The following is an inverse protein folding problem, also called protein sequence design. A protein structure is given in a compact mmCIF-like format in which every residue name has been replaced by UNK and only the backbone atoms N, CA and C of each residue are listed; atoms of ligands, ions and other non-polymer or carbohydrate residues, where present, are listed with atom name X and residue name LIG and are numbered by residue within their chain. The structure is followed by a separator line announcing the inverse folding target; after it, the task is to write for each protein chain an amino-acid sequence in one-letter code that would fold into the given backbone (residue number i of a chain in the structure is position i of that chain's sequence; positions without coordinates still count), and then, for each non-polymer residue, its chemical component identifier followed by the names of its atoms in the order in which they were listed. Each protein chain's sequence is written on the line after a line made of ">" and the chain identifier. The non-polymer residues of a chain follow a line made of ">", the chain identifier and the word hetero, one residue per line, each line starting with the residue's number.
data_IF_897978556555
#
_entry.id   IF_897978556555
#
_cell.length_a   1.000
_cell.length_b   1.000
_cell.length_c   1.000
_cell.angle_alpha   90.00
_cell.angle_beta   90.00
_cell.angle_gamma   90.00
#
_symmetry.space_group_name_H-M   'P 1'
#
loop_
_entity.id
_entity.type
_entity.pdbx_description
1 polymer ?
#
# COMPACT_ATOMS: atom_id res chain seq x y z
N UNK A 1 -27.55 14.08 -16.12
CA UNK A 1 -27.39 15.26 -16.02
C UNK A 1 -26.62 15.62 -14.94
N UNK A 2 -25.84 17.02 -15.09
CA UNK A 2 -25.01 17.47 -14.42
C UNK A 2 -25.58 18.53 -13.86
N UNK A 3 -25.00 18.88 -12.74
CA UNK A 3 -25.39 20.69 -12.00
C UNK A 3 -24.05 21.44 -12.02
N UNK A 4 -24.45 22.66 -13.14
CA UNK A 4 -23.52 23.42 -13.60
C UNK A 4 -23.87 24.84 -13.11
N UNK A 5 -22.93 25.80 -12.45
CA UNK A 5 -22.67 26.94 -12.46
C UNK A 5 -22.72 27.88 -13.75
N UNK A 6 -23.11 29.32 -13.54
CA UNK A 6 -22.47 29.76 -14.95
C UNK A 6 -22.36 31.38 -13.96
N UNK A 7 -21.48 32.23 -14.61
CA UNK A 7 -21.01 33.35 -13.45
C UNK A 7 -21.06 34.47 -14.97
N UNK A 8 -21.00 35.18 -14.92
CA UNK A 8 -21.02 36.28 -15.70
C UNK A 8 -21.64 37.14 -15.62
N UNK A 9 -21.07 38.59 -15.43
CA UNK A 9 -21.58 40.28 -15.35
C UNK A 9 -22.84 40.31 -16.80
N UNK A 10 -22.34 39.76 -17.90
CA UNK A 10 -23.22 40.10 -19.05
C UNK A 10 -24.13 39.27 -19.66
N UNK A 11 -25.48 40.17 -19.17
CA UNK A 11 -26.47 39.21 -19.34
C UNK A 11 -26.76 38.38 -20.76
N UNK A 12 -26.62 38.67 -21.73
CA UNK A 12 -26.60 38.10 -22.69
C UNK A 12 -25.94 36.99 -22.72
N UNK A 13 -24.72 37.03 -22.64
CA UNK A 13 -23.56 35.88 -22.40
C UNK A 13 -23.57 35.01 -21.58
N UNK A 14 -24.25 35.28 -20.49
CA UNK A 14 -24.98 34.28 -19.37
C UNK A 14 -25.67 33.49 -20.02
N UNK A 15 -27.22 34.19 -20.31
CA UNK A 15 -28.00 33.47 -20.51
C UNK A 15 -28.04 32.95 -22.20
N UNK A 16 -26.94 33.23 -22.70
CA UNK A 16 -26.78 32.43 -23.78
C UNK A 16 -26.22 31.03 -23.69
N UNK A 17 -25.08 30.92 -22.85
CA UNK A 17 -24.39 29.75 -22.25
C UNK A 17 -25.35 28.93 -21.52
N UNK A 18 -25.87 29.45 -20.60
CA UNK A 18 -26.87 28.94 -20.03
C UNK A 18 -28.27 28.13 -20.70
N UNK A 19 -28.70 29.07 -21.48
CA UNK A 19 -29.69 28.29 -22.52
C UNK A 19 -29.21 26.91 -23.27
N UNK A 20 -27.71 26.77 -23.92
CA UNK A 20 -27.43 26.27 -24.56
C UNK A 20 -27.22 25.02 -23.87
N UNK A 21 -26.42 24.59 -22.26
CA UNK A 21 -26.22 24.14 -21.25
C UNK A 21 -27.70 23.46 -20.85
N UNK A 22 -28.84 24.29 -20.79
CA UNK A 22 -29.89 23.63 -20.07
C UNK A 22 -30.86 22.77 -22.10
N UNK A 23 -30.64 23.08 -22.67
CA UNK A 23 -30.74 22.38 -24.07
C UNK A 23 -30.32 21.07 -24.10
N UNK A 24 -28.79 20.67 -23.55
CA UNK A 24 -28.13 19.48 -23.62
C UNK A 24 -28.33 18.97 -22.36
N UNK A 25 -29.55 19.13 -21.47
CA UNK A 25 -30.06 17.96 -20.56
C UNK A 25 -29.01 18.34 -18.97
N UNK A 26 -28.81 19.50 -18.90
CA UNK A 26 -27.89 19.98 -17.17
C UNK A 26 -28.26 20.71 -16.89
N UNK A 27 -28.74 20.88 -15.43
CA UNK A 27 -29.51 21.40 -14.55
C UNK A 27 -28.03 23.00 -14.13
N UNK A 28 -28.96 24.32 -14.64
CA UNK A 28 -27.95 25.54 -14.83
C UNK A 28 -28.65 26.14 -13.79
N UNK A 29 -27.76 27.04 -13.06
CA UNK A 29 -27.69 28.17 -12.18
C UNK A 29 -26.92 28.83 -12.73
N UNK A 30 -27.34 30.54 -12.71
CA UNK A 30 -26.67 31.66 -13.07
C UNK A 30 -26.30 32.51 -11.76
N UNK A 31 -25.17 32.77 -11.71
CA UNK A 31 -24.46 34.59 -11.33
C UNK A 31 -24.20 35.19 -12.02
N UNK A 32 -24.38 36.32 -11.83
CA UNK A 32 -24.08 37.85 -12.29
C UNK A 32 -23.01 38.72 -11.87
N UNK A 33 -22.22 37.57 -10.54
CA UNK A 33 -20.87 38.36 -10.04
C UNK A 33 -20.33 37.30 -9.28
N UNK A 34 -19.03 37.32 -8.42
CA UNK A 34 -18.89 36.70 -7.20
C UNK A 34 -18.97 36.76 -6.44
N UNK A 35 -19.66 37.66 -5.98
CA UNK A 35 -20.97 37.89 -4.72
C UNK A 35 -22.10 36.84 -5.08
N UNK A 36 -22.44 36.97 -5.60
CA UNK A 36 -23.96 35.81 -6.17
C UNK A 36 -23.86 34.61 -6.45
N UNK A 37 -22.45 34.11 -7.26
CA UNK A 37 -21.88 33.23 -6.84
C UNK A 37 -21.44 32.25 -5.84
N UNK A 38 -20.52 33.22 -5.00
CA UNK A 38 -20.27 32.64 -4.10
C UNK A 38 -21.43 32.40 -2.77
N UNK A 39 -22.47 33.10 -3.04
CA UNK A 39 -23.54 32.14 -1.88
C UNK A 39 -24.09 31.39 -2.86
N UNK A 40 -24.70 31.07 -4.02
CA UNK A 40 -24.89 29.86 -4.31
C UNK A 40 -23.62 28.47 -4.57
N UNK A 41 -22.43 29.12 -4.11
CA UNK A 41 -21.57 27.54 -4.14
C UNK A 41 -21.69 27.32 -2.14
N UNK A 42 -22.42 28.40 -2.17
CA UNK A 42 -22.11 27.90 0.50
C UNK A 42 -23.54 27.49 -0.15
N UNK A 43 -24.57 27.55 -0.72
CA UNK A 43 -25.72 26.50 -0.57
C UNK A 43 -25.94 25.55 -1.26
N UNK A 44 -25.35 25.27 -2.82
CA UNK A 44 -25.43 24.35 -3.46
C UNK A 44 -24.14 23.69 -4.00
N UNK A 45 -23.87 22.09 -4.20
CA UNK A 45 -22.65 21.92 -5.30
C UNK A 45 -23.05 21.23 -6.61
N UNK A 46 -21.57 22.11 -6.47
CA UNK A 46 -22.21 22.02 -8.62
C UNK A 46 -20.98 21.10 -8.67
N UNK A 47 -21.37 20.43 -10.03
CA UNK A 47 -20.38 19.60 -11.06
C UNK A 47 -19.32 20.35 -11.82
N UNK A 48 -19.74 21.40 -11.92
CA UNK A 48 -18.48 22.71 -13.25
C UNK A 48 -19.56 23.93 -12.57
N UNK A 49 -18.70 25.08 -12.57
CA UNK A 49 -18.70 26.08 -12.52
C UNK A 49 -17.91 26.56 -14.27
N UNK A 50 -18.49 27.92 -14.65
CA UNK A 50 -18.09 28.07 -15.80
C UNK A 50 -17.91 29.86 -15.14
N UNK A 51 -16.90 30.36 -15.17
CA UNK A 51 -17.22 32.08 -14.96
C UNK A 51 -16.12 32.79 -15.36
N UNK A 52 -16.75 33.74 -15.68
CA UNK A 52 -16.15 34.65 -15.98
C UNK A 52 -14.83 35.45 -15.53
N UNK A 53 -13.76 35.35 -15.95
CA UNK A 53 -12.58 35.95 -15.28
C UNK A 53 -12.59 37.53 -14.83
N UNK A 54 -13.29 38.49 -15.32
CA UNK A 54 -13.12 39.89 -14.38
C UNK A 54 -14.74 40.17 -14.65
N UNK A 55 -15.18 40.36 -13.31
CA UNK A 55 -16.44 40.90 -13.03
C UNK A 55 -16.63 42.29 -12.24
N UNK A 56 -17.27 43.16 -12.38
CA UNK A 56 -18.08 44.46 -11.98
C UNK A 56 -17.43 44.36 -10.28
N UNK A 57 -17.63 43.17 -9.47
CA UNK A 57 -17.79 42.79 -8.14
C UNK A 57 -16.51 41.74 -7.78
N UNK A 58 -15.28 41.63 -8.84
CA UNK A 58 -14.49 40.81 -8.12
C UNK A 58 -13.88 40.24 -9.40
N UNK A 59 -13.14 39.34 -9.12
CA UNK A 59 -12.15 38.53 -10.35
C UNK A 59 -12.73 36.78 -10.04
N UNK A 60 -12.67 36.45 -11.33
CA UNK A 60 -13.34 34.57 -11.20
C UNK A 60 -12.03 33.96 -11.08
N UNK A 61 -10.83 34.14 -10.29
CA UNK A 61 -10.27 33.45 -9.24
C UNK A 61 -10.49 33.37 -8.16
N UNK A 62 -11.57 34.06 -7.78
CA UNK A 62 -12.02 34.31 -6.21
C UNK A 62 -13.18 33.39 -6.26
N UNK A 63 -14.36 33.10 -7.34
CA UNK A 63 -15.17 31.92 -7.58
C UNK A 63 -14.45 31.11 -7.47
N UNK A 64 -12.94 30.56 -8.07
CA UNK A 64 -12.44 29.04 -8.24
C UNK A 64 -12.03 28.63 -6.46
N UNK A 65 -11.40 29.81 -6.41
CA UNK A 65 -10.78 29.82 -4.17
C UNK A 65 -12.17 29.19 -3.49
N UNK A 66 -13.39 29.98 -4.06
CA UNK A 66 -14.88 29.36 -3.41
C UNK A 66 -15.06 28.48 -3.53
N UNK A 67 -15.57 28.14 -4.66
CA UNK A 67 -15.34 26.53 -5.60
C UNK A 67 -15.01 25.38 -4.82
N UNK A 68 -13.52 25.72 -4.78
CA UNK A 68 -12.34 25.08 -4.56
C UNK A 68 -12.48 24.64 -2.70
N UNK A 69 -12.80 25.65 -2.35
CA UNK A 69 -12.66 25.39 -0.84
C UNK A 69 -13.96 25.11 -0.22
N UNK A 70 -15.28 25.25 -0.59
CA UNK A 70 -16.19 24.44 -0.33
C UNK A 70 -16.53 23.48 -0.68
N UNK A 71 -16.22 22.52 -1.98
CA UNK A 71 -16.17 21.59 -2.77
C UNK A 71 -14.95 21.54 -3.65
N UNK A 72 -13.75 20.55 -3.16
CA UNK A 72 -12.63 20.46 -3.84
C UNK A 72 -12.51 19.57 -5.25
N UNK A 73 -13.52 18.79 -4.98
CA UNK A 73 -14.07 17.91 -6.95
C UNK A 73 -14.85 18.90 -7.50
N UNK A 74 -15.36 20.66 -7.46
CA UNK A 74 -15.80 21.07 -8.37
C UNK A 74 -14.81 21.45 -9.22
N UNK A 75 -14.92 21.14 -10.69
CA UNK A 75 -14.40 21.45 -11.91
C UNK A 75 -14.95 22.52 -12.09
N UNK A 76 -13.75 23.67 -12.83
CA UNK A 76 -14.19 24.88 -13.11
C UNK A 76 -13.49 25.22 -14.17
N UNK A 77 -13.78 26.29 -15.04
CA UNK A 77 -13.59 26.53 -16.23
C UNK A 77 -13.44 28.02 -16.32
N UNK A 78 -12.35 28.70 -16.42
CA UNK A 78 -12.27 30.48 -16.74
C UNK A 78 -12.35 30.87 -18.25
N UNK A 79 -13.80 31.88 -18.05
CA UNK A 79 -13.61 32.81 -19.88
C UNK A 79 -12.90 34.11 -19.75
N UNK A 80 -12.63 34.45 -21.06
CA UNK A 80 -11.60 35.80 -20.62
C UNK A 80 -12.00 36.35 -22.01
N UNK A 81 -12.22 37.89 -22.33
CA UNK A 81 -11.99 38.18 -23.24
C UNK A 81 -10.60 38.31 -24.10
N UNK A 82 -9.68 38.50 -22.94
CA UNK A 82 -8.12 38.51 -23.22
C UNK A 82 -6.81 37.32 -22.78
N UNK A 83 -6.37 36.76 -23.51
CA UNK A 83 -5.96 35.61 -23.00
C UNK A 83 -4.70 36.24 -22.56
N UNK A 84 -4.54 36.50 -21.32
CA UNK A 84 -3.05 36.92 -20.46
C UNK A 84 -2.59 36.21 -19.73
N UNK A 85 -1.09 35.23 -20.54
CA UNK A 85 -0.66 34.34 -19.45
C UNK A 85 -0.54 34.30 -18.53
N UNK A 86 -0.49 35.00 -17.31
CA UNK A 86 -0.20 35.37 -16.41
C UNK A 86 -1.65 34.75 -15.48
N UNK A 87 -2.79 35.35 -15.87
CA UNK A 87 -4.02 34.89 -15.23
C UNK A 87 -4.46 33.16 -15.64
N UNK A 88 -3.77 32.66 -16.63
CA UNK A 88 -4.28 31.64 -16.90
C UNK A 88 -3.12 30.37 -16.04
N UNK A 89 -2.05 30.86 -16.46
CA UNK A 89 -1.40 30.05 -15.44
C UNK A 89 -1.61 29.93 -13.62
N UNK A 90 -1.81 31.36 -13.27
CA UNK A 90 -2.30 31.34 -11.72
C UNK A 90 -3.53 30.71 -11.78
N UNK A 91 -4.53 30.52 -12.97
CA UNK A 91 -5.92 29.29 -12.63
C UNK A 91 -5.42 28.36 -12.45
N UNK A 92 -4.83 27.70 -13.40
CA UNK A 92 -4.46 26.19 -13.46
C UNK A 92 -3.57 25.74 -11.93
N UNK A 93 -2.40 26.55 -11.60
CA UNK A 93 -1.79 26.62 -10.01
C UNK A 93 -3.37 26.19 -8.90
N UNK A 94 -4.08 27.40 -9.08
CA UNK A 94 -5.43 27.13 -8.31
C UNK A 94 -6.42 26.06 -8.47
N UNK A 95 -6.39 25.18 -9.33
CA UNK A 95 -6.69 24.26 -9.82
C UNK A 95 -7.86 24.53 -10.49
N UNK A 96 -7.85 25.11 -11.42
CA UNK A 96 -8.71 24.97 -12.46
C UNK A 96 -8.53 24.20 -13.41
N UNK A 97 -9.42 23.70 -13.96
CA UNK A 97 -10.11 22.66 -14.97
C UNK A 97 -9.25 23.29 -16.09
N UNK A 98 -9.65 24.30 -16.70
CA UNK A 98 -9.15 24.98 -18.05
C UNK A 98 -9.56 26.84 -17.67
N UNK A 99 -9.15 26.91 -19.31
CA UNK A 99 -9.24 28.96 -19.28
C UNK A 99 -9.29 28.40 -20.78
N UNK A 100 -10.22 29.24 -21.18
CA UNK A 100 -11.18 29.45 -22.44
C UNK A 100 -11.40 31.01 -22.87
N UNK A 101 -10.40 31.31 -23.95
CA UNK A 101 -10.74 32.56 -24.49
C UNK A 101 -12.47 32.80 -25.16
N UNK A 102 -12.97 33.96 -24.50
CA UNK A 102 -14.22 34.12 -25.52
C UNK A 102 -13.67 34.58 -27.00
N UNK A 103 -15.03 34.42 -27.68
CA UNK A 103 -14.45 34.24 -28.89
C UNK A 103 -14.52 33.12 -29.85
N UNK A 104 -13.52 32.39 -29.44
CA UNK A 104 -13.58 30.85 -29.90
C UNK A 104 -14.73 30.26 -30.21
N UNK A 105 -14.71 29.02 -31.75
CA UNK A 105 -15.97 28.42 -31.67
C UNK A 105 -16.55 27.72 -30.05
N UNK A 106 -17.97 27.94 -30.44
CA UNK A 106 -18.56 27.64 -29.80
C UNK A 106 -18.48 25.94 -29.28
N UNK A 107 -18.29 25.29 -30.39
CA UNK A 107 -18.23 23.77 -29.86
C UNK A 107 -16.79 23.65 -29.64
N UNK A 108 -15.92 24.32 -29.13
CA UNK A 108 -14.76 23.79 -28.67
C UNK A 108 -14.76 24.45 -26.83
N UNK A 109 -15.53 25.15 -26.50
CA UNK A 109 -15.73 25.06 -25.31
C UNK A 109 -16.94 24.30 -25.14
N UNK A 110 -17.91 24.15 -25.79
CA UNK A 110 -18.39 22.32 -25.59
C UNK A 110 -17.38 21.12 -25.35
N UNK A 111 -17.35 20.77 -26.35
CA UNK A 111 -16.09 19.77 -26.02
C UNK A 111 -15.16 20.06 -24.44
N UNK A 112 -14.99 20.78 -24.08
CA UNK A 112 -14.00 20.91 -23.09
C UNK A 112 -15.26 20.60 -22.07
N UNK A 113 -16.72 21.27 -21.63
CA UNK A 113 -17.46 21.24 -20.52
C UNK A 113 -18.05 19.67 -20.65
N UNK A 114 -18.08 19.04 -22.06
CA UNK A 114 -18.35 17.16 -22.23
C UNK A 114 -17.38 16.53 -21.60
N UNK A 115 -15.78 16.65 -21.81
CA UNK A 115 -14.53 16.15 -21.22
C UNK A 115 -14.43 16.27 -19.56
N UNK A 116 -14.49 17.64 -19.34
CA UNK A 116 -14.60 17.91 -17.75
C UNK A 116 -15.73 16.90 -16.62
N UNK A 117 -17.05 17.51 -17.51
CA UNK A 117 -17.94 16.32 -16.87
C UNK A 117 -18.22 14.35 -16.92
N UNK A 118 -17.64 14.39 -18.14
CA UNK A 118 -17.06 12.92 -18.48
C UNK A 118 -16.08 12.35 -17.52
N UNK A 119 -15.03 13.44 -17.20
CA UNK A 119 -14.03 12.89 -16.07
C UNK A 119 -14.48 12.86 -14.82
N UNK A 120 -15.48 13.96 -14.27
CA UNK A 120 -16.02 14.07 -13.04
C UNK A 120 -17.00 12.65 -13.00
N UNK A 121 -17.95 12.18 -13.57
CA UNK A 121 -18.60 11.14 -13.55
C UNK A 121 -17.55 9.91 -13.13
N UNK A 122 -17.12 9.75 -14.36
CA UNK A 122 -15.90 8.44 -13.90
C UNK A 122 -15.58 8.47 -12.29
N UNK A 123 -14.59 9.61 -12.07
CA UNK A 123 -13.81 9.54 -11.19
C UNK A 123 -15.35 9.25 -9.87
N UNK A 124 -16.24 10.42 -9.62
CA UNK A 124 -17.74 9.93 -8.93
C UNK A 124 -18.51 8.23 -8.91
N UNK A 125 -18.07 7.84 -10.17
CA UNK A 125 -18.41 5.94 -10.36
C UNK A 125 -17.86 5.27 -9.71
N UNK A 126 -15.86 5.58 -9.65
CA UNK A 126 -14.80 4.93 -9.43
C UNK A 126 -15.33 5.16 -7.29
N UNK A 127 -15.42 6.08 -7.07
CA UNK A 127 -15.65 6.51 -5.22
C UNK A 127 -16.82 5.81 -5.41
N UNK A 128 -17.70 5.63 -5.64
CA UNK A 128 -18.96 4.90 -5.34
C UNK A 128 -18.83 3.24 -5.52
N UNK A 129 -17.93 3.05 -6.37
CA UNK A 129 -17.64 1.37 -6.36
C UNK A 129 -16.81 1.29 -5.18
N UNK A 130 -15.69 1.75 -4.99
CA UNK A 130 -14.90 1.42 -3.76
C UNK A 130 -15.74 1.94 -2.78
N UNK A 131 -16.41 2.97 -2.50
CA UNK A 131 -17.07 2.95 -1.29
C UNK A 131 -18.17 1.89 -0.88
N UNK A 132 -18.72 1.24 -1.98
CA UNK A 132 -19.86 -0.06 -1.78
C UNK A 132 -19.15 -1.79 -1.59
N UNK A 133 -17.14 -1.79 -2.63
CA UNK A 133 -16.41 -2.71 -1.83
C UNK A 133 -16.11 -2.23 -0.83
N UNK A 134 -15.69 -1.29 -0.17
CA UNK A 134 -15.41 -1.18 1.26
C UNK A 134 -16.78 -1.74 2.25
N UNK A 135 -18.47 -1.21 1.86
CA UNK A 135 -19.32 -1.91 2.63
C UNK A 135 -19.25 -3.45 2.72
N UNK A 136 -19.15 -3.85 1.31
CA UNK A 136 -18.84 -5.11 1.29
C UNK A 136 -17.98 -5.98 1.77
N UNK A 137 -16.76 -5.80 1.81
CA UNK A 137 -15.42 -6.22 2.34
C UNK A 137 -15.29 -6.02 3.90
N UNK A 138 -15.89 -5.00 4.30
CA UNK A 138 -15.53 -4.19 5.74
C UNK A 138 -14.80 -4.89 6.95
N UNK A 139 -13.52 -4.94 6.14
CA UNK A 139 -12.77 -5.74 7.08
C UNK A 139 -11.78 -4.23 7.68
N UNK A 140 -11.67 -3.88 8.45
CA UNK A 140 -10.82 -2.97 9.06
C UNK A 140 -9.53 -3.01 8.94
N UNK A 141 -8.89 -2.05 8.29
CA UNK A 141 -7.64 -1.57 8.17
C UNK A 141 -7.37 -2.14 6.78
N UNK A 142 -7.94 -2.94 5.88
CA UNK A 142 -7.96 -4.01 4.61
C UNK A 142 -7.76 -2.81 3.46
N UNK A 143 -7.05 -2.39 2.94
CA UNK A 143 -7.22 -1.46 1.78
C UNK A 143 -6.90 -2.40 0.43
N UNK A 144 -7.99 -2.52 -0.47
CA UNK A 144 -7.26 -3.35 -1.39
C UNK A 144 -8.40 -2.81 -2.86
N UNK A 145 -7.57 -2.59 -4.38
CA UNK A 145 -8.51 -2.03 -5.38
C UNK A 145 -8.37 -2.48 -6.42
N UNK A 146 -6.71 -3.36 -6.34
CA UNK A 146 -6.52 -4.47 -7.47
C UNK A 146 -7.11 -5.82 -7.69
N UNK A 147 -7.76 -5.91 -8.90
CA UNK A 147 -8.39 -7.47 -9.25
C UNK A 147 -8.01 -8.57 -8.69
N UNK A 148 -6.53 -8.35 -8.49
CA UNK A 148 -5.74 -9.77 -7.52
C UNK A 148 -6.44 -9.38 -6.21
N UNK A 149 -6.33 -8.69 -5.58
CA UNK A 149 -6.42 -8.42 -4.21
C UNK A 149 -8.29 -8.71 -4.08
N UNK A 150 -8.82 -8.31 -4.77
CA UNK A 150 -10.27 -8.34 -4.84
C UNK A 150 -10.60 -9.81 -4.84
N UNK A 151 -9.90 -10.80 -5.89
CA UNK A 151 -10.29 -11.97 -5.85
C UNK A 151 -9.75 -12.99 -4.29
N UNK A 152 -8.37 -12.20 -3.76
CA UNK A 152 -7.95 -13.05 -2.08
C UNK A 152 -9.03 -12.33 -1.47
N UNK A 153 -9.72 -11.29 -1.33
CA UNK A 153 -10.92 -11.10 -0.31
C UNK A 153 -12.04 -11.57 -0.26
N UNK A 154 -12.72 -12.04 -2.28
CA UNK A 154 -13.78 -12.88 -2.09
C UNK A 154 -13.79 -14.38 -1.77
N UNK A 155 -12.14 -14.73 -1.70
CA UNK A 155 -11.79 -15.92 -1.08
C UNK A 155 -12.16 -15.93 0.61
N UNK A 156 -11.36 -14.83 0.71
CA UNK A 156 -11.40 -14.64 2.47
C UNK A 156 -13.06 -14.98 2.88
N UNK A 157 -13.78 -14.51 2.48
CA UNK A 157 -14.95 -13.88 2.76
C UNK A 157 -15.51 -15.54 2.83
N UNK A 158 -15.52 -16.35 1.55
CA UNK A 158 -16.26 -17.49 1.60
C UNK A 158 -15.78 -18.90 2.71
N UNK A 159 -14.67 -18.56 3.50
CA UNK A 159 -13.72 -19.06 4.30
C UNK A 159 -13.86 -18.68 5.51
N UNK A 160 -13.99 -17.68 6.14
CA UNK A 160 -14.03 -17.05 7.44
C UNK A 160 -14.83 -17.82 8.14
N UNK A 161 -16.34 -17.62 7.55
CA UNK A 161 -17.60 -18.48 8.35
C UNK A 161 -17.15 -20.14 8.64
N UNK A 162 -15.71 -20.73 8.18
CA UNK A 162 -15.74 -21.96 8.41
C UNK A 162 -14.69 -21.89 9.20
N UNK A 163 -14.60 -23.48 10.19
CA UNK A 163 -13.15 -23.78 11.27
C UNK A 163 -12.28 -24.61 10.44
N UNK A 164 -12.44 -24.06 8.87
CA UNK A 164 -11.11 -25.01 7.92
C UNK A 164 -9.70 -24.05 8.37
N UNK A 165 -8.68 -25.23 8.41
CA UNK A 165 -7.40 -24.69 8.65
C UNK A 165 -6.72 -23.67 7.50
N UNK A 166 -6.32 -22.40 7.37
CA UNK A 166 -6.26 -21.73 6.37
C UNK A 166 -4.65 -21.89 6.35
N UNK A 167 -3.89 -21.50 4.95
CA UNK A 167 -2.14 -21.35 4.86
C UNK A 167 -2.03 -20.43 3.99
N UNK A 168 -1.93 -19.19 4.14
CA UNK A 168 -1.49 -18.10 3.74
C UNK A 168 -0.03 -17.84 3.02
N UNK A 169 0.34 -17.47 2.13
CA UNK A 169 1.29 -17.83 1.39
C UNK A 169 1.29 -16.20 0.44
N UNK A 170 2.70 -15.65 0.81
CA UNK A 170 2.87 -14.42 -0.08
C UNK A 170 4.80 -13.85 0.59
N UNK A 171 5.56 -13.31 0.01
CA UNK A 171 6.48 -12.67 -0.06
C UNK A 171 6.45 -11.76 1.68
N UNK A 172 7.82 -11.48 2.21
CA UNK A 172 7.56 -11.04 3.33
C UNK A 172 6.83 -9.46 3.37
N UNK A 173 6.23 -9.05 4.32
CA UNK A 173 5.55 -7.80 3.77
C UNK A 173 4.28 -7.42 3.09
N UNK A 174 3.99 -8.68 2.88
CA UNK A 174 2.54 -8.61 1.84
C UNK A 174 1.28 -8.51 2.58
N UNK A 175 0.96 -8.69 3.63
CA UNK A 175 0.18 -8.09 5.17
C UNK A 175 -0.37 -9.18 5.12
N UNK A 176 0.36 -10.59 5.12
CA UNK A 176 -0.22 -11.72 5.74
C UNK A 176 -1.28 -11.99 7.00
N UNK A 177 -0.56 -10.86 7.65
CA UNK A 177 -1.19 -10.88 9.21
C UNK A 177 -2.48 -10.35 9.51
N UNK A 178 -2.29 -9.38 8.51
CA UNK A 178 -3.96 -8.63 8.41
C UNK A 178 -4.73 -9.14 7.32
N UNK A 179 -4.84 -9.96 6.32
CA UNK A 179 -5.56 -10.91 6.49
C UNK A 179 -5.83 -12.24 7.29
N UNK A 180 -4.63 -12.62 8.15
CA UNK A 180 -5.04 -13.85 9.15
C UNK A 180 -6.41 -12.63 10.17
N UNK A 181 -6.00 -11.63 9.91
CA UNK A 181 -7.22 -10.71 11.43
C UNK A 181 -8.47 -10.92 10.57
N UNK A 182 -8.37 -10.48 9.29
CA UNK A 182 -9.50 -10.51 8.40
C UNK A 182 -10.81 -11.54 8.82
N UNK A 183 -9.92 -12.86 8.75
CA UNK A 183 -10.47 -14.00 8.21
C UNK A 183 -11.22 -14.31 9.96
N UNK A 184 -10.10 -13.83 10.67
CA UNK A 184 -10.69 -14.09 12.15
C UNK A 184 -12.14 -12.96 12.57
N UNK A 185 -12.11 -11.96 12.22
CA UNK A 185 -13.18 -10.87 12.52
C UNK A 185 -14.34 -11.20 11.41
N UNK A 186 -14.44 -11.93 10.48
CA UNK A 186 -14.97 -12.19 9.64
C UNK A 186 -15.64 -13.39 9.84
N UNK A 187 -15.23 -13.99 10.97
CA UNK A 187 -15.37 -15.68 11.25
C UNK A 187 -16.77 -15.66 12.87
N UNK A 188 -17.11 -17.25 12.92
CA UNK A 188 -18.01 -17.12 14.13
C UNK A 188 -17.80 -17.02 15.25
N UNK A 189 -15.94 -16.95 14.83
CA UNK A 189 -14.84 -16.79 16.14
C UNK A 189 -14.60 -14.91 16.85
N UNK A 190 -15.14 -14.24 15.42
CA UNK A 190 -14.70 -12.82 15.87
C UNK A 190 -14.75 -12.09 17.14
N UNK A 191 -15.09 -12.87 18.07
CA UNK A 191 -15.53 -11.92 19.58
C UNK A 191 -14.54 -12.67 20.01
N UNK A 192 -14.17 -13.67 19.68
CA UNK A 192 -12.99 -14.93 20.54
C UNK A 192 -11.55 -14.18 20.82
N UNK A 193 -10.63 -15.25 21.46
CA UNK A 193 -9.16 -14.87 21.22
C UNK A 193 -8.61 -14.61 19.98
N UNK A 194 -8.25 -13.77 19.64
CA UNK A 194 -6.89 -14.19 18.19
C UNK A 194 -5.52 -14.34 19.13
N UNK A 195 -4.76 -14.90 18.54
CA UNK A 195 -3.34 -15.03 19.74
C UNK A 195 -2.85 -15.15 17.87
N UNK A 196 -1.52 -14.72 18.07
CA UNK A 196 -0.78 -14.42 16.62
C UNK A 196 0.76 -14.89 17.72
N UNK A 197 1.30 -16.20 16.64
CA UNK A 197 2.87 -16.07 16.99
C UNK A 197 3.45 -15.80 15.98
N UNK A 198 5.56 -15.41 15.59
CA UNK A 198 6.15 -15.84 14.81
C UNK A 198 6.97 -16.68 14.97
N UNK A 199 7.16 -17.46 14.36
CA UNK A 199 8.15 -19.21 14.81
C UNK A 199 9.06 -18.63 14.46
N UNK A 200 9.38 -17.68 13.58
CA UNK A 200 10.93 -17.45 13.15
C UNK A 200 11.85 -16.76 13.81
N UNK A 201 10.91 -15.69 15.09
CA UNK A 201 11.46 -14.79 15.89
C UNK A 201 12.00 -15.31 17.20
N UNK A 202 11.64 -16.27 17.49
CA UNK A 202 11.72 -17.05 18.73
C UNK A 202 12.79 -17.98 18.81
N UNK A 203 13.84 -17.97 19.62
CA UNK A 203 14.20 -19.49 20.08
C UNK A 203 13.54 -21.19 19.62
N UNK A 204 13.97 -22.02 19.25
CA UNK A 204 13.06 -23.22 19.10
C UNK A 204 12.43 -23.69 20.57
N UNK A 205 13.96 -23.47 21.59
CA UNK A 205 13.53 -24.02 22.84
C UNK A 205 12.48 -23.16 23.59
N UNK A 206 12.48 -22.04 23.52
CA UNK A 206 11.12 -20.74 23.78
C UNK A 206 9.72 -20.91 23.12
N UNK A 207 10.03 -21.19 21.94
CA UNK A 207 8.83 -21.43 21.22
C UNK A 207 8.14 -22.83 21.27
N UNK A 208 8.62 -23.57 21.86
CA UNK A 208 7.91 -24.79 22.13
C UNK A 208 7.18 -24.82 24.08
N UNK A 209 7.97 -23.84 24.33
CA UNK A 209 7.35 -23.36 25.89
C UNK A 209 6.61 -22.44 25.75
N UNK A 210 6.95 -21.73 24.50
CA UNK A 210 5.29 -20.80 24.39
C UNK A 210 4.08 -21.30 23.88
N UNK A 211 4.21 -21.97 23.02
CA UNK A 211 3.26 -22.67 22.30
C UNK A 211 2.27 -23.75 22.80
N UNK A 212 3.03 -24.83 24.20
CA UNK A 212 2.44 -25.77 24.69
C UNK A 212 2.46 -25.36 25.87
N UNK A 213 2.83 -24.05 26.52
CA UNK A 213 3.16 -24.06 28.05
C UNK A 213 4.04 -24.70 28.34
N UNK A 214 4.21 -24.55 29.99
CA UNK A 214 5.36 -25.64 30.75
C UNK A 214 4.60 -25.93 32.30
N UNK A 215 4.69 -27.06 32.80
CA UNK A 215 4.63 -27.11 34.79
C UNK A 215 5.42 -26.51 35.28
N UNK A 216 5.70 -26.28 35.92
CA UNK A 216 6.21 -26.16 37.40
C UNK A 216 7.47 -27.30 37.46
N UNK A 217 8.81 -26.84 37.43
CA UNK A 217 10.23 -28.01 37.39
C UNK A 217 9.89 -28.64 35.91
N UNK A 218 9.76 -28.59 35.00
CA UNK A 218 9.45 -28.80 33.46
C UNK A 218 10.88 -29.02 32.74
N UNK A 219 11.96 -27.61 33.36
CA UNK A 219 13.28 -27.18 32.99
C UNK A 219 14.12 -26.44 33.81
N UNK A 220 15.08 -26.24 34.16
CA UNK A 220 15.74 -25.38 34.26
C UNK A 220 15.26 -23.77 34.32
N UNK A 221 14.80 -23.01 35.63
CA UNK A 221 14.05 -22.05 35.53
C UNK A 221 12.41 -22.03 35.27
N UNK A 222 12.15 -22.77 35.49
CA UNK A 222 10.35 -23.02 35.55
C UNK A 222 9.66 -23.36 36.90
N UNK A 223 9.63 -22.02 37.12
CA UNK A 223 9.51 -21.59 38.94
C UNK A 223 7.87 -21.95 39.23
N UNK A 224 7.16 -21.72 38.18
CA UNK A 224 5.56 -21.49 37.95
C UNK A 224 4.85 -22.19 36.61
N UNK A 225 3.98 -22.71 36.75
CA UNK A 225 3.18 -23.29 35.45
C UNK A 225 2.65 -22.16 34.75
N UNK A 226 2.98 -22.03 33.19
CA UNK A 226 2.49 -21.37 32.79
C UNK A 226 1.75 -21.83 31.10
N UNK A 227 0.44 -21.25 30.95
CA UNK A 227 -0.18 -21.64 29.75
C UNK A 227 0.20 -21.66 28.26
N UNK A 228 -0.09 -22.25 27.38
CA UNK A 228 0.79 -22.42 26.41
C UNK A 228 -0.55 -21.53 25.23
N UNK A 229 0.16 -20.87 24.02
CA UNK A 229 -0.64 -20.05 23.46
C UNK A 229 -1.94 -20.73 22.39
N UNK A 230 -1.34 -22.00 22.76
CA UNK A 230 -2.70 -23.06 22.11
C UNK A 230 -3.95 -23.02 23.41
N UNK A 231 -4.03 -23.10 24.40
CA UNK A 231 -4.41 -23.02 25.77
C UNK A 231 -5.03 -21.85 26.14
N UNK A 232 -4.49 -20.67 25.72
CA UNK A 232 -4.50 -18.82 25.28
C UNK A 232 -5.70 -18.81 24.29
N UNK A 233 -5.59 -19.68 23.15
CA UNK A 233 -6.12 -19.24 22.11
C UNK A 233 -7.45 -20.49 21.88
N UNK A 234 -8.18 -21.08 22.98
CA UNK A 234 -9.16 -22.03 23.33
C UNK A 234 -10.30 -21.09 22.88
N UNK A 235 -11.34 -22.04 22.02
CA UNK A 235 -12.64 -21.25 21.40
C UNK A 235 -12.31 -19.81 20.10
N UNK A 236 -10.94 -19.77 20.35
CA UNK A 236 -10.63 -18.64 19.32
C UNK A 236 -9.64 -19.26 17.84
N UNK A 237 -8.72 -18.14 17.64
CA UNK A 237 -7.85 -18.67 16.34
C UNK A 237 -6.34 -18.44 16.44
N UNK A 238 -5.82 -19.13 16.41
CA UNK A 238 -4.10 -19.40 16.73
C UNK A 238 -3.35 -18.91 15.53
N UNK A 239 -2.71 -17.78 15.23
CA UNK A 239 -2.08 -17.42 13.98
C UNK A 239 -0.68 -17.45 14.04
N UNK A 240 -0.09 -18.52 13.54
CA UNK A 240 1.47 -18.91 13.29
C UNK A 240 2.22 -18.03 11.84
N UNK A 241 2.92 -17.33 12.45
CA UNK A 241 3.42 -16.58 11.39
C UNK A 241 4.64 -17.16 11.08
N UNK A 242 5.36 -17.61 9.97
CA UNK A 242 6.89 -18.27 9.34
C UNK A 242 6.95 -19.55 9.48
N UNK A 243 5.41 -20.00 9.67
CA UNK A 243 5.45 -21.40 9.98
C UNK A 243 6.91 -22.65 9.26
N UNK A 244 7.55 -22.11 8.42
CA UNK A 244 8.52 -22.73 7.77
C UNK A 244 9.69 -22.65 8.18
N UNK A 245 10.05 -21.95 9.33
CA UNK A 245 11.10 -21.58 10.12
C UNK A 245 10.73 -22.67 11.59
N UNK A 246 9.71 -23.62 11.49
CA UNK A 246 9.28 -24.64 12.88
C UNK A 246 10.40 -26.07 12.39
N UNK A 247 10.91 -26.09 13.49
CA UNK A 247 12.02 -27.11 13.50
C UNK A 247 10.95 -28.37 13.91
N UNK A 248 11.85 -29.37 13.21
CA UNK A 248 10.78 -30.85 12.90
C UNK A 248 10.01 -31.52 14.53
N UNK A 249 10.97 -31.38 15.45
CA UNK A 249 10.33 -31.66 16.78
C UNK A 249 8.86 -31.12 16.97
N UNK A 250 8.84 -29.46 16.74
CA UNK A 250 7.60 -29.20 16.85
C UNK A 250 6.93 -28.58 16.00
N UNK A 251 6.94 -29.64 14.09
CA UNK A 251 5.90 -30.03 13.44
C UNK A 251 5.07 -30.98 13.69
N UNK A 252 6.13 -32.28 14.43
CA UNK A 252 5.37 -33.19 15.07
C UNK A 252 4.49 -32.94 16.16
N UNK A 253 4.83 -31.79 17.03
CA UNK A 253 3.60 -31.62 18.08
C UNK A 253 1.88 -30.83 17.55
N UNK A 254 3.15 -30.00 16.55
CA UNK A 254 1.91 -28.85 16.09
C UNK A 254 0.97 -30.17 14.87
N UNK A 255 1.12 -31.19 14.77
CA UNK A 255 0.48 -31.78 13.82
C UNK A 255 -0.20 -32.84 14.75
N UNK A 256 -0.10 -33.00 15.92
CA UNK A 256 -0.95 -33.78 17.22
C UNK A 256 -2.21 -33.03 17.36
N UNK A 257 -1.50 -31.98 18.10
CA UNK A 257 -2.66 -30.33 18.02
C UNK A 257 -3.71 -30.51 17.38
N UNK A 258 -2.94 -30.62 15.60
CA UNK A 258 -3.77 -30.54 14.45
C UNK A 258 -5.01 -31.55 14.08
N UNK A 259 -4.54 -32.91 14.83
CA UNK A 259 -4.99 -33.82 14.63
C UNK A 259 -6.21 -34.56 15.73
N UNK A 260 -5.69 -34.31 17.21
CA UNK A 260 -6.52 -34.85 17.55
C UNK A 260 -7.20 -33.87 18.58
N UNK A 261 -7.03 -32.38 18.60
CA UNK A 261 -7.51 -31.68 19.18
C UNK A 261 -6.98 -31.21 20.89
N UNK A 262 -5.52 -31.85 21.22
CA UNK A 262 -4.73 -32.38 22.15
C UNK A 262 -3.86 -31.30 22.47
N UNK A 263 -2.94 -30.61 23.06
CA UNK A 263 -1.92 -30.03 23.52
C UNK A 263 -1.38 -30.89 24.72
N UNK A 264 -0.11 -30.71 25.05
CA UNK A 264 0.59 -31.41 26.41
C UNK A 264 1.75 -30.61 26.63
N UNK A 265 1.40 -29.17 27.83
CA UNK A 265 2.85 -28.91 28.73
C UNK A 265 4.10 -29.49 28.78
N UNK A 266 4.68 -29.15 28.54
CA UNK A 266 6.16 -29.50 29.30
C UNK A 266 6.40 -30.25 30.40
N UNK A 267 6.28 -31.30 30.93
CA UNK A 267 6.43 -31.77 31.94
C UNK A 267 4.88 -32.90 32.74
N UNK A 268 3.93 -32.55 31.67
CA UNK A 268 3.20 -32.78 32.30
C UNK A 268 2.84 -34.38 31.52
N UNK A 269 2.07 -35.25 32.00
CA UNK A 269 1.54 -36.61 32.11
C UNK A 269 -0.02 -36.70 31.50
N UNK A 270 -0.90 -35.46 31.46
CA UNK A 270 -2.44 -35.65 31.01
C UNK A 270 -2.26 -33.94 30.21
N UNK A 271 -3.08 -35.01 28.54
CA UNK A 271 -3.03 -33.65 27.69
C UNK A 271 -4.47 -32.96 28.05
N UNK A 272 -4.07 -31.38 27.67
CA UNK A 272 -5.39 -30.73 27.32
C UNK A 272 -6.15 -30.98 26.06
N UNK A 273 -7.59 -30.66 26.04
CA UNK A 273 -8.08 -30.60 25.02
C UNK A 273 -8.77 -29.17 24.70
N UNK A 274 -8.50 -28.96 23.36
CA UNK A 274 -8.59 -27.22 22.91
C UNK A 274 -9.18 -27.42 21.79
N UNK A 275 -10.11 -26.24 21.01
CA UNK A 275 -10.92 -25.96 20.63
C UNK A 275 -10.60 -25.10 19.84
N UNK A 276 -9.62 -25.02 18.69
CA UNK A 276 -8.75 -23.44 18.33
C UNK A 276 -8.65 -23.82 16.34
N UNK A 277 -9.33 -22.18 16.09
CA UNK A 277 -8.68 -22.20 15.14
C UNK A 277 -7.54 -21.89 14.40
N UNK A 278 -6.77 -22.94 13.41
CA UNK A 278 -5.32 -22.46 13.07
C UNK A 278 -5.36 -21.88 11.93
N UNK A 279 -4.67 -20.79 11.68
CA UNK A 279 -4.20 -20.07 10.31
C UNK A 279 -3.11 -19.90 10.07
N UNK A 280 -1.89 -20.58 9.44
CA UNK A 280 -0.43 -20.28 9.39
C UNK A 280 -0.24 -19.46 8.12
N UNK A 281 1.11 -18.80 8.06
CA UNK A 281 1.44 -18.10 7.21
C UNK A 281 3.10 -18.60 6.83
N UNK A 282 3.42 -18.32 5.70
CA UNK A 282 4.94 -18.08 5.18
C UNK A 282 5.50 -17.58 3.81
N UNK A 283 6.16 -17.00 3.76
CA UNK A 283 7.08 -16.58 2.60
C UNK A 283 7.87 -17.47 1.98
N UNK A 284 8.34 -18.90 2.67
CA UNK A 284 8.73 -19.74 1.93
C UNK A 284 8.38 -20.96 1.07
N UNK A 285 8.54 -21.39 -0.03
CA UNK A 285 8.53 -22.34 -0.70
C UNK A 285 8.58 -24.11 -0.13
N UNK A 286 7.11 -24.12 0.46
CA UNK A 286 7.34 -25.34 1.37
C UNK A 286 7.18 -26.82 0.61
N UNK A 287 6.82 -26.59 -0.79
CA UNK A 287 7.21 -27.63 -1.61
C UNK A 287 8.75 -28.13 -1.88
N UNK A 288 9.00 -27.42 -1.62
CA UNK A 288 10.94 -27.26 -2.01
C UNK A 288 11.57 -27.60 -0.01
N UNK A 289 10.92 -27.94 0.77
CA UNK A 289 11.50 -27.56 1.80
C UNK A 289 10.78 -29.27 1.82
N UNK A 290 9.50 -29.39 1.66
CA UNK A 290 9.03 -30.80 1.75
C UNK A 290 10.30 -31.93 0.97
N UNK A 291 10.38 -31.55 -0.33
CA UNK A 291 11.53 -32.18 -0.63
C UNK A 291 12.95 -32.40 -0.41
N UNK A 292 13.48 -31.53 0.70
CA UNK A 292 14.54 -30.88 0.89
C UNK A 292 14.32 -32.23 2.53
N UNK A 293 13.36 -32.83 3.16
CA UNK A 293 13.29 -33.53 4.36
C UNK A 293 13.18 -32.52 5.46
N UNK A 294 13.34 -31.11 5.65
CA UNK A 294 13.06 -29.87 6.47
C UNK A 294 11.34 -29.43 7.22
N UNK A 295 10.59 -29.69 6.30
CA UNK A 295 9.47 -29.96 6.38
C UNK A 295 8.44 -31.12 6.35
N UNK A 296 7.45 -30.93 7.09
CA UNK A 296 7.08 -32.64 7.08
C UNK A 296 5.77 -32.26 6.30
N UNK A 297 5.83 -33.74 5.36
CA UNK A 297 4.71 -33.55 3.87
C UNK A 297 3.21 -33.66 4.88
N UNK A 298 3.34 -35.16 5.85
CA UNK A 298 2.12 -34.64 6.81
C UNK A 298 1.43 -33.42 7.66
N UNK A 299 2.00 -32.58 8.11
CA UNK A 299 1.91 -31.23 8.34
C UNK A 299 0.99 -30.82 7.30
N UNK A 300 1.95 -30.70 6.51
CA UNK A 300 2.08 -29.48 4.80
C UNK A 300 0.08 -30.19 4.25
N UNK A 301 -0.49 -30.99 4.38
CA UNK A 301 -1.71 -31.73 3.73
C UNK A 301 -2.60 -31.27 5.13
N UNK A 302 -2.29 -30.99 6.05
CA UNK A 302 -3.20 -30.81 7.36
C UNK A 302 -2.99 -28.78 7.68
N UNK A 303 -2.12 -28.41 7.21
CA UNK A 303 -2.40 -26.71 7.24
C UNK A 303 -3.13 -26.46 6.19
N UNK A 304 -2.48 -27.11 4.66
CA UNK A 304 -3.14 -26.68 3.58
C UNK A 304 -4.19 -27.51 3.21
N UNK A 305 -5.43 -26.74 3.67
CA UNK A 305 -6.93 -27.28 3.77
C UNK A 305 -7.60 -26.30 2.50
N UNK A 306 -6.55 -24.90 3.08
CA UNK A 306 -7.41 -23.72 2.16
C UNK A 306 -5.99 -23.02 1.96
N UNK A 307 -5.79 -22.97 0.55
CA UNK A 307 -3.86 -21.98 0.31
C UNK A 307 -5.18 -20.53 0.08
N UNK A 308 -4.49 -19.55 0.60
CA UNK A 308 -4.32 -17.97 0.46
C UNK A 308 -3.35 -17.52 -0.39
N UNK A 309 -2.84 -17.01 -1.41
CA UNK A 309 -2.05 -16.64 -2.10
C UNK A 309 -2.07 -15.23 -1.79
N UNK A 310 -1.36 -14.31 -1.72
CA UNK A 310 -0.84 -13.09 -1.70
C UNK A 310 0.03 -12.50 -2.65
N UNK A 311 -0.88 -11.66 -3.67
CA UNK A 311 0.36 -11.00 -4.44
C UNK A 311 1.38 -10.12 -4.25
N UNK A 312 2.39 -9.71 -4.57
CA UNK A 312 3.48 -8.90 -4.22
C UNK A 312 2.91 -7.59 -4.98
N UNK A 313 3.17 -6.76 -4.28
CA UNK A 313 3.15 -5.13 -4.22
C UNK A 313 3.64 -4.75 -5.86
N UNK A 314 4.14 -5.16 -6.32
CA UNK A 314 4.80 -5.51 -7.78
C UNK A 314 3.01 -5.43 -8.72
N UNK A 315 2.75 -6.56 -8.61
CA UNK A 315 1.67 -7.25 -9.31
C UNK A 315 0.56 -6.70 -8.70
N UNK A 316 0.06 -5.89 -8.13
CA UNK A 316 -1.12 -5.07 -7.41
C UNK A 316 -0.72 -3.35 -7.27
N UNK A 317 0.03 -3.02 -8.65
CA UNK A 317 0.13 -1.50 -8.48
C UNK A 317 -1.32 -0.70 -8.20
N UNK A 318 -2.06 -0.92 -8.62
CA UNK A 318 -3.57 -0.17 -8.12
C UNK A 318 -3.75 0.30 -7.03
N UNK A 319 -3.22 -0.89 -6.07
CA UNK A 319 -3.46 -0.57 -4.57
C UNK A 319 -2.49 0.64 -3.70
N UNK A 320 -1.29 0.93 -4.97
CA UNK A 320 -0.18 2.03 -3.95
C UNK A 320 -0.84 3.19 -3.96
N UNK A 321 -1.43 3.96 -4.64
CA UNK A 321 -1.99 5.17 -4.71
C UNK A 321 -2.92 5.03 -2.81
N UNK A 322 -3.99 4.24 -3.22
CA UNK A 322 -4.84 3.75 -1.73
C UNK A 322 -4.12 3.98 -0.64
N UNK A 323 -3.24 2.76 -0.66
CA UNK A 323 -2.03 2.34 0.38
C UNK A 323 -1.41 3.71 0.80
N UNK A 324 -0.87 4.34 -0.14
CA UNK A 324 0.13 5.44 0.68
C UNK A 324 -0.71 6.87 0.94
N UNK A 325 -2.06 6.86 0.49
CA UNK A 325 -3.18 8.31 0.99
C UNK A 325 -2.98 7.45 2.77
N UNK A 326 -3.24 6.34 2.85
CA UNK A 326 -3.62 5.65 3.78
C UNK A 326 -2.75 5.61 5.17
N UNK A 327 -1.68 5.51 4.57
CA UNK A 327 -0.11 5.43 5.59
C UNK A 327 0.33 6.75 5.65
N UNK A 328 0.71 7.94 4.66
CA UNK A 328 -0.01 9.41 4.68
C UNK A 328 -0.31 10.14 5.90
N UNK A 329 -1.57 9.95 5.46
CA UNK A 329 -2.71 9.94 6.30
C UNK A 329 -2.49 9.70 8.21
N UNK A 330 -2.14 8.15 8.52
CA UNK A 330 -2.10 8.02 9.76
C UNK A 330 -0.48 9.06 10.31
N UNK A 331 0.51 8.92 9.39
CA UNK A 331 1.31 9.45 9.73
C UNK A 331 1.32 10.57 9.82
N UNK A 332 0.53 11.17 9.51
CA UNK A 332 0.62 13.11 9.43
C UNK A 332 -0.47 13.22 10.74
N UNK A 333 -1.52 12.41 11.01
CA UNK A 333 -2.32 11.96 12.29
C UNK A 333 -1.12 12.02 13.16
N UNK A 334 -0.17 11.56 13.71
CA UNK A 334 0.99 11.00 14.47
C UNK A 334 1.34 12.40 14.98
N UNK A 335 1.51 13.23 13.97
CA UNK A 335 2.73 14.85 13.93
C UNK A 335 1.77 15.90 14.10
N UNK A 336 0.35 15.50 14.24
CA UNK A 336 -0.54 17.27 13.94
C UNK A 336 -0.26 17.77 13.16
N UNK A 337 -0.30 17.26 11.84
CA UNK A 337 0.06 17.95 10.33
C UNK A 337 -0.71 17.49 8.83
N UNK A 338 -1.21 18.23 8.47
CA UNK A 338 -1.75 17.89 7.00
C UNK A 338 -1.07 17.78 5.97
N UNK A 339 -0.65 16.33 5.60
CA UNK A 339 0.24 16.01 4.39
C UNK A 339 -0.58 15.69 3.40
N UNK A 340 -0.28 15.68 1.79
CA UNK A 340 -0.80 15.63 1.04
C UNK A 340 0.49 14.99 -0.03
N UNK A 341 0.27 13.92 -1.41
CA UNK A 341 1.41 13.47 -1.74
C UNK A 341 1.59 13.89 -2.79
N UNK A 342 2.36 14.59 -3.55
CA UNK A 342 2.58 15.34 -4.61
C UNK A 342 2.72 14.49 -5.96
N UNK A 343 1.96 14.78 -6.85
CA UNK A 343 1.61 14.13 -7.86
C UNK A 343 3.07 12.95 -8.47
N UNK A 344 3.81 14.19 -8.50
CA UNK A 344 5.42 13.42 -8.48
C UNK A 344 6.28 12.42 -8.34
N UNK A 345 6.07 12.50 -6.35
CA UNK A 345 6.19 11.78 -5.61
C UNK A 345 5.29 10.42 -5.71
N UNK A 346 3.93 9.90 -6.01
CA UNK A 346 2.98 9.45 -6.56
C UNK A 346 3.59 8.36 -7.78
N UNK A 347 4.29 9.05 -8.89
CA UNK A 347 4.63 8.46 -9.67
C UNK A 347 5.92 7.56 -9.15
N UNK A 348 6.64 8.21 -8.59
CA UNK A 348 7.60 7.35 -8.29
C UNK A 348 7.60 6.38 -7.48
N UNK A 349 6.43 6.26 -7.02
CA UNK A 349 6.09 4.72 -5.94
C UNK A 349 5.64 3.81 -6.57
N UNK A 350 4.46 4.43 -8.17
CA UNK A 350 3.80 3.89 -9.09
C UNK A 350 5.40 2.88 -9.74
N UNK A 351 6.02 3.09 -9.64
CA UNK A 351 7.45 2.66 -10.73
C UNK A 351 8.10 1.63 -9.80
N UNK A 352 8.88 2.00 -8.47
CA UNK A 352 9.55 1.17 -7.85
C UNK A 352 9.06 -0.13 -7.71
N UNK A 353 9.79 -1.16 -7.31
CA UNK A 353 9.08 -2.77 -7.75
C UNK A 353 8.65 -3.27 -6.19
N UNK A 354 9.27 -2.70 -4.97
CA UNK A 354 8.77 -2.61 -3.55
C UNK A 354 9.32 -4.25 -3.46
N UNK A 355 10.61 -4.03 -2.88
CA UNK A 355 10.98 -5.65 -2.44
C UNK A 355 10.59 -6.29 -1.12
N UNK A 356 10.47 -5.01 -0.21
CA UNK A 356 9.71 -4.91 0.69
C UNK A 356 8.43 -5.22 1.27
N UNK A 357 7.58 -4.67 -0.21
CA UNK A 357 6.25 -4.78 -0.43
C UNK A 357 5.17 -3.81 0.50
N UNK A 358 4.19 -4.00 0.91
CA UNK A 358 3.53 -3.23 2.16
C UNK A 358 4.74 -2.47 2.85
N UNK A 359 5.20 -3.29 3.81
CA UNK A 359 5.81 -3.27 5.07
C UNK A 359 7.36 -1.78 4.73
N UNK A 360 7.36 -1.98 3.03
CA UNK A 360 8.44 -0.78 2.93
C UNK A 360 8.00 0.30 2.51
N UNK A 361 6.81 -0.10 1.61
CA UNK A 361 6.09 1.58 1.38
C UNK A 361 5.00 2.00 2.44
N UNK A 362 5.43 1.55 3.87
CA UNK A 362 4.51 2.09 4.69
C UNK A 362 6.11 3.14 5.72
N UNK A 363 6.72 2.19 5.87
CA UNK A 363 8.19 2.43 6.63
C UNK A 363 8.86 3.78 5.41
N UNK A 364 8.73 4.07 3.88
CA UNK A 364 9.02 5.17 3.26
C UNK A 364 8.34 6.19 3.58
N UNK A 365 7.16 5.61 3.74
CA UNK A 365 6.24 7.25 3.35
C UNK A 365 6.14 7.92 4.58
N UNK A 366 6.11 6.56 6.04
CA UNK A 366 6.51 7.23 7.18
C UNK A 366 7.34 8.73 7.67
N UNK A 367 8.67 7.61 7.12
CA UNK A 367 10.33 8.72 7.05
C UNK A 367 9.55 10.47 6.30
N UNK A 368 9.42 9.93 4.78
CA UNK A 368 8.94 11.04 4.55
C UNK A 368 7.99 11.94 4.99
N UNK A 369 6.90 11.85 5.80
CA UNK A 369 5.90 12.50 6.13
C UNK A 369 6.89 13.10 7.62
N UNK A 370 7.55 12.95 8.12
CA UNK A 370 8.67 13.29 9.24
C UNK A 370 9.77 14.20 8.26
N UNK A 371 10.52 14.06 7.16
CA UNK A 371 11.09 14.70 6.61
C UNK A 371 10.51 15.52 5.58
N UNK A 372 9.43 15.96 5.18
CA UNK A 372 8.41 16.97 4.63
C UNK A 372 8.46 18.34 5.58
N UNK A 373 9.52 19.41 4.54
CA UNK A 373 9.55 20.97 5.20
C UNK A 373 8.24 21.41 4.95
N UNK A 374 6.95 21.13 3.94
CA UNK A 374 6.07 21.51 3.52
C UNK A 374 4.95 20.54 3.73
N UNK A 375 3.46 20.83 3.43
CA UNK A 375 2.00 20.38 3.54
C UNK A 375 1.89 19.77 2.77
N UNK A 376 3.46 19.44 1.36
CA UNK A 376 3.29 18.16 0.25
C UNK A 376 4.12 17.40 0.10
N UNK A 377 4.46 16.41 0.38
CA UNK A 377 5.42 15.07 0.14
C UNK A 377 6.07 15.35 -1.49
N UNK A 378 7.61 15.75 -1.37
CA UNK A 378 7.34 15.55 -2.55
C UNK A 378 8.45 14.24 -3.22
N UNK A 379 9.26 14.05 -4.24
CA UNK A 379 10.08 12.82 -4.44
C UNK A 379 11.61 13.09 -3.49
N UNK A 380 12.03 14.25 -3.03
CA UNK A 380 13.07 14.88 -2.25
C UNK A 380 12.79 14.26 -0.87
N UNK A 381 11.85 14.27 0.01
CA UNK A 381 11.25 13.33 0.78
C UNK A 381 11.44 11.87 1.12
N UNK A 382 11.24 11.87 -0.15
CA UNK A 382 11.03 9.91 -0.10
C UNK A 382 12.39 8.96 -0.43
N UNK A 383 12.63 8.39 0.30
CA UNK A 383 14.10 7.41 0.11
C UNK A 383 14.85 7.51 -0.61
N UNK A 384 15.73 7.62 -0.98
CA UNK A 384 16.93 7.68 -2.10
C UNK A 384 16.51 6.63 -3.31
N UNK A 385 16.79 5.35 -2.77
CA UNK A 385 16.24 4.49 -4.08
C UNK A 385 15.27 4.18 -4.53
N UNK A 386 14.21 4.56 -3.67
CA UNK A 386 12.54 5.54 -4.19
C UNK A 386 12.74 6.17 -5.19
N UNK A 387 13.04 7.50 -4.49
CA UNK A 387 13.28 9.03 -5.68
C UNK A 387 14.49 8.53 -6.71
N UNK A 388 15.51 8.14 -6.53
CA UNK A 388 15.99 8.09 -8.21
C UNK A 388 15.70 7.02 -8.90
N UNK A 389 14.93 6.18 -8.90
CA UNK A 389 14.24 5.02 -9.74
C UNK A 389 15.23 3.84 -9.82
N UNK A 390 16.20 3.96 -8.86
CA UNK A 390 17.07 3.04 -9.19
C UNK A 390 16.37 1.58 -8.62
N UNK A 391 15.98 0.74 -9.69
CA UNK A 391 16.17 -0.64 -9.66
C UNK A 391 17.06 -1.08 -8.63
N UNK A 392 16.51 -1.37 -7.19
CA UNK A 392 17.83 -2.54 -6.60
C UNK A 392 16.92 -3.55 -7.26
N UNK A 393 17.90 -4.40 -8.40
CA UNK A 393 17.93 -5.13 -8.81
C UNK A 393 17.85 -6.20 -7.76
N UNK A 394 17.90 -7.57 -7.47
CA UNK A 394 17.21 -8.23 -6.51
C UNK A 394 19.09 -8.34 -6.04
N UNK A 395 19.21 -8.00 -4.73
CA UNK A 395 20.29 -7.76 -4.46
C UNK A 395 21.01 -9.41 -4.34
N UNK A 396 21.79 -9.72 -5.12
CA UNK A 396 22.69 -10.74 -5.50
C UNK A 396 22.14 -11.35 -3.66
N UNK A 397 21.42 -12.11 -3.90
CA UNK A 397 21.21 -12.98 -2.14
C UNK A 397 22.63 -13.77 -2.15
N UNK A 398 23.61 -12.80 -1.67
CA UNK A 398 24.76 -13.48 -1.20
C UNK A 398 24.44 -15.09 -1.14
N UNK A 399 24.55 -16.38 -1.55
CA UNK A 399 24.36 -17.64 -1.07
C UNK A 399 24.87 -17.68 0.01
N UNK A 400 24.31 -18.37 1.08
CA UNK A 400 24.51 -18.38 2.31
C UNK A 400 25.93 -18.95 3.08
N UNK A 401 26.41 -19.66 1.90
CA UNK A 401 28.13 -19.71 2.18
C UNK A 401 28.96 -19.32 0.93
N UNK A 402 29.02 -18.38 0.66
CA UNK A 402 30.42 -17.72 -0.54
C UNK A 402 31.59 -17.81 0.43
N UNK A 403 32.67 -18.34 0.44
CA UNK A 403 33.83 -18.54 0.66
C UNK A 403 34.42 -17.24 0.67
N UNK A 404 35.54 -16.75 1.29
CA UNK A 404 36.07 -15.32 1.90
C UNK A 404 37.03 -15.30 0.32
N UNK A 405 37.06 -15.83 -0.63
CA UNK A 405 37.81 -15.66 -2.16
C UNK A 405 36.63 -15.74 -3.00
N UNK A 406 35.15 -15.95 -2.62
CA UNK A 406 34.43 -15.42 -3.67
C UNK A 406 33.69 -14.04 -3.88
N UNK A 407 33.84 -14.06 -2.10
CA UNK A 407 33.15 -12.51 -1.80
C UNK A 407 34.39 -11.51 -2.07
N UNK A 408 35.27 -11.36 -2.27
CA UNK A 408 36.71 -11.05 -2.14
C UNK A 408 36.70 -10.22 -4.20
N UNK A 409 36.69 -11.61 -4.76
CA UNK A 409 36.43 -11.92 -6.24
C UNK A 409 35.45 -10.75 -6.66
N UNK A 410 34.15 -11.14 -5.93
CA UNK A 410 32.95 -10.28 -6.43
C UNK A 410 33.14 -8.64 -6.26
N UNK A 411 33.82 -8.40 -5.09
CA UNK A 411 34.06 -6.88 -4.53
C UNK A 411 34.83 -6.29 -5.76
N UNK A 412 36.00 -7.11 -6.23
CA UNK A 412 37.14 -6.60 -6.99
C UNK A 412 36.41 -6.57 -8.50
N UNK A 413 35.62 -7.36 -8.52
CA UNK A 413 34.68 -6.91 -10.32
C UNK A 413 34.03 -5.65 -10.11
N UNK A 414 32.99 -5.64 -9.12
CA UNK A 414 32.33 -4.49 -9.34
C UNK A 414 32.64 -3.01 -8.79
N UNK A 415 33.74 -3.11 -8.36
CA UNK A 415 34.85 -1.98 -8.00
C UNK A 415 35.19 -1.29 -9.18
N UNK A 416 35.91 -2.51 -9.94
CA UNK A 416 36.37 -2.59 -11.63
C UNK A 416 35.53 -2.05 -12.69
N UNK A 417 34.60 -2.38 -12.45
CA UNK A 417 33.30 -2.08 -13.47
C UNK A 417 32.91 -0.66 -13.13
N UNK A 418 32.55 -0.29 -11.70
CA UNK A 418 32.41 1.38 -11.12
C UNK A 418 33.50 2.22 -11.57
N UNK A 419 34.59 2.05 -11.64
CA UNK A 419 35.83 2.86 -12.35
C UNK A 419 36.29 2.64 -13.55
N UNK A 420 35.06 1.99 -14.57
CA UNK A 420 35.49 1.98 -15.83
C UNK A 420 36.99 1.51 -16.51
N UNK A 421 37.40 0.16 -15.47
CA UNK A 421 38.49 -0.62 -15.35
C UNK A 421 39.63 0.29 -14.98
N UNK A 422 39.68 1.45 -14.68
CA UNK A 422 41.42 1.78 -14.01
C UNK A 422 41.36 1.45 -13.03
N UNK A 423 42.41 0.63 -13.01
CA UNK A 423 43.21 -0.38 -12.35
C UNK A 423 43.81 0.80 -10.87
N UNK A 424 44.20 1.83 -11.26
CA UNK A 424 44.51 2.59 -10.17
C UNK A 424 43.98 3.14 -9.19
N UNK A 425 42.30 3.80 -9.51
CA UNK A 425 41.32 4.33 -8.97
C UNK A 425 40.63 3.40 -7.96
N UNK A 426 40.66 2.32 -8.87
CA UNK A 426 40.02 0.63 -8.14
C UNK A 426 40.90 0.43 -7.51
N UNK A 427 42.08 0.37 -7.37
CA UNK A 427 43.44 -0.37 -5.91
C UNK A 427 43.28 0.67 -5.17
N UNK A 428 42.96 2.03 -5.23
CA UNK A 428 42.68 3.36 -4.30
C UNK A 428 41.43 3.14 -3.35
N UNK A 429 40.72 2.89 -4.44
CA UNK A 429 39.05 2.00 -4.00
C UNK A 429 38.56 1.29 -2.82
N UNK A 430 39.56 0.32 -3.04
CA UNK A 430 39.66 -1.06 -3.06
C UNK A 430 40.89 -0.94 -1.27
N UNK A 431 41.53 0.10 -1.25
CA UNK A 431 42.39 0.21 -0.28
C UNK A 431 43.47 -0.77 -0.14
N UNK A 432 43.98 -1.13 -1.04
CA UNK A 432 44.95 -2.27 -1.87
C UNK A 432 46.30 -1.43 -2.22
N UNK A 433 47.07 -1.77 -2.73
CA UNK A 433 48.64 -1.62 -3.91
C UNK A 433 48.02 -1.82 -5.25
N UNK A 434 48.37 -1.25 -6.22
CA UNK A 434 48.26 -2.02 -8.01
C UNK A 434 48.83 -3.10 -7.92
N UNK A 435 50.13 -3.36 -7.59
CA UNK A 435 50.61 -4.82 -7.40
C UNK A 435 49.97 -6.04 -6.42
N UNK A 436 48.95 -5.58 -6.05
CA UNK A 436 48.01 -6.51 -5.10
C UNK A 436 46.86 -6.78 -5.81
N UNK A 437 46.10 -5.88 -6.28
CA UNK A 437 45.10 -5.68 -7.25
C UNK A 437 45.57 -6.99 -8.62
N UNK A 438 46.74 -6.43 -9.15
CA UNK A 438 47.11 -7.14 -10.11
C UNK A 438 46.94 -8.76 -9.99
N UNK A 439 48.41 -8.92 -8.92
CA UNK A 439 47.73 -10.48 -8.53
C UNK A 439 46.85 -11.05 -8.20
N UNK A 440 45.84 -10.34 -7.45
CA UNK A 440 44.35 -11.02 -7.65
C UNK A 440 43.57 -10.78 -8.64
N UNK A 441 43.65 -10.13 -9.87
CA UNK A 441 42.87 -10.24 -11.09
C UNK A 441 43.21 -11.86 -11.76
N UNK A 442 44.70 -11.82 -11.47
CA UNK A 442 45.54 -12.82 -12.24
C UNK A 442 45.02 -14.27 -11.43
N UNK A 443 45.18 -14.04 -10.10
CA UNK A 443 44.34 -15.18 -9.04
C UNK A 443 43.22 -15.91 -9.52
N UNK A 444 42.75 -14.70 -10.08
CA UNK A 444 40.99 -15.26 -10.05
C UNK A 444 40.02 -14.97 -11.65
N UNK A 445 41.17 -15.30 -12.64
CA UNK A 445 41.29 -15.27 -14.01
C UNK A 445 40.53 -13.95 -14.01
N UNK A 446 40.05 -12.84 -14.00
CA UNK A 446 39.43 -11.61 -14.09
C UNK A 446 39.61 -11.21 -15.49
N UNK A 447 40.87 -11.24 -15.42
CA UNK A 447 41.52 -10.73 -16.87
C UNK A 447 42.95 -11.57 -17.35
N UNK A 448 42.55 -12.08 -18.68
CA UNK A 448 44.02 -12.75 -19.21
C UNK A 448 44.84 -11.25 -19.97
#
# INVERSE_FOLDING_TARGET
>A
MAHLLVVDDEPAARSTLSLLLRKRGHRVLEADGVTAATKCLAEEVFDLVVTDLRMPDGDGLDVLRAAKAHAPATEVILLTAYAEWKSAKEAIRLGALDYFEKGQEPDELNHRIDKALAGRALRRENENLRAQLRERYGLPGLIAQSPAMLTVLDLVQRVAPTDATLLIQGESGTGKEVIAKAVHHASARATRPFVAVNCGAVPETLLESELFGYMRGAFTGAAVNKLGLFEEADGGTLFLDEIAEMSGVLQVKLLRALQSGEVRRLGATQPATIDVRVIAATHGDLAALISQGSFREDLFYRLNVIQVVLPPLRDRREDIPALAEHFLARSAGKLGRRLRLAPEALERLLRYPWPGNVRELENALERAAILARSDSVGPEDLPPHVSAGLQLGPSPALPRQISLADAERVHILQTLERFGRNHSGAAEALGIGRTTLWRKLKEYEIER
#
